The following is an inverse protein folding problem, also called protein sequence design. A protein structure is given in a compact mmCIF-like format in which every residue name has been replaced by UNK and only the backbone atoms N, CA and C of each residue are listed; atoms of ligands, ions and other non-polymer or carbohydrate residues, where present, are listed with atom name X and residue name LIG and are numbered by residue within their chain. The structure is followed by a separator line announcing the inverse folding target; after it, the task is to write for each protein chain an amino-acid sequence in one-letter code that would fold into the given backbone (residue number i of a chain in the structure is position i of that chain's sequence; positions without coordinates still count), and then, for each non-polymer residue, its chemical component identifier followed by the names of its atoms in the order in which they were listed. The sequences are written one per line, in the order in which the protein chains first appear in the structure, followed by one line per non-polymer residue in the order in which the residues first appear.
data_IF_154031247623
#
_entry.id   IF_154031247623
#
_cell.length_a   1.000
_cell.length_b   1.000
_cell.length_c   1.000
_cell.angle_alpha   90.00
_cell.angle_beta   90.00
_cell.angle_gamma   90.00
#
_symmetry.space_group_name_H-M   'P 1'
#
loop_
_entity.id
_entity.type
_entity.pdbx_description
1 polymer ?
#
# COMPACT_ATOMS: atom_id res chain seq x y z
N UNK A 1 -17.75 -47.79 -18.24
CA UNK A 1 -18.01 -46.20 -19.54
C UNK A 1 -18.59 -45.41 -18.80
N UNK A 2 -17.25 -44.57 -18.84
CA UNK A 2 -16.97 -43.57 -18.74
C UNK A 2 -17.81 -42.13 -19.14
N UNK A 3 -18.36 -41.31 -18.50
CA UNK A 3 -18.64 -39.88 -18.75
C UNK A 3 -18.15 -38.60 -17.35
N UNK A 4 -16.44 -38.78 -18.31
CA UNK A 4 -15.81 -37.56 -17.48
C UNK A 4 -15.67 -36.21 -18.46
N UNK A 5 -15.68 -35.31 -17.87
CA UNK A 5 -14.93 -33.79 -18.22
C UNK A 5 -16.20 -32.94 -19.09
N UNK A 6 -16.45 -32.08 -19.19
CA UNK A 6 -16.57 -30.92 -19.37
C UNK A 6 -17.03 -29.68 -18.70
N UNK A 7 -16.49 -29.46 -17.64
CA UNK A 7 -16.92 -27.99 -16.70
C UNK A 7 -15.78 -27.40 -16.36
N UNK A 8 -14.59 -26.91 -16.96
CA UNK A 8 -12.88 -26.51 -16.48
C UNK A 8 -12.85 -25.69 -17.91
N UNK A 9 -13.93 -25.19 -18.63
CA UNK A 9 -13.16 -24.24 -20.00
C UNK A 9 -13.88 -22.45 -19.73
N UNK A 10 -15.11 -22.41 -19.57
CA UNK A 10 -15.69 -21.22 -19.15
C UNK A 10 -14.47 -20.12 -18.10
N UNK A 11 -14.84 -20.49 -17.17
CA UNK A 11 -14.00 -19.48 -16.59
C UNK A 11 -12.74 -18.90 -16.66
N UNK A 12 -11.57 -19.43 -17.22
CA UNK A 12 -10.35 -19.11 -17.66
C UNK A 12 -10.40 -17.88 -18.89
N UNK A 13 -10.92 -18.26 -19.84
CA UNK A 13 -11.15 -17.34 -21.04
C UNK A 13 -12.05 -16.09 -20.65
N UNK A 14 -12.87 -16.02 -20.00
CA UNK A 14 -13.72 -15.00 -19.27
C UNK A 14 -12.23 -13.64 -17.82
N UNK A 15 -11.96 -14.42 -17.25
CA UNK A 15 -10.81 -13.81 -16.80
C UNK A 15 -9.60 -13.53 -17.81
N UNK A 16 -9.21 -14.17 -18.50
CA UNK A 16 -8.13 -13.83 -19.70
C UNK A 16 -8.60 -12.62 -20.44
N UNK A 17 -9.72 -12.75 -21.27
CA UNK A 17 -10.11 -11.62 -21.36
C UNK A 17 -10.76 -10.08 -20.95
N UNK A 18 -10.60 -9.99 -19.58
CA UNK A 18 -10.46 -9.24 -18.03
C UNK A 18 -8.82 -8.43 -18.43
N UNK A 19 -7.88 -9.83 -18.05
CA UNK A 19 -6.88 -9.30 -17.89
C UNK A 19 -6.26 -9.24 -18.95
N UNK A 20 -6.73 -9.40 -20.24
CA UNK A 20 -6.33 -8.64 -21.26
C UNK A 20 -6.82 -7.18 -21.76
N UNK A 21 -7.95 -7.08 -21.65
CA UNK A 21 -8.31 -5.33 -21.21
C UNK A 21 -7.86 -5.19 -20.13
N UNK A 22 -7.57 -5.07 -18.94
CA UNK A 22 -6.60 -4.38 -17.92
C UNK A 22 -4.74 -4.40 -18.60
N UNK A 23 -4.32 -5.72 -19.15
CA UNK A 23 -3.15 -5.19 -19.39
C UNK A 23 -2.96 -4.18 -20.71
N UNK A 24 -4.07 -4.40 -21.76
CA UNK A 24 -4.28 -3.47 -23.17
C UNK A 24 -4.92 -1.85 -22.30
N UNK A 25 -5.39 -1.68 -21.37
CA UNK A 25 -5.64 -0.57 -20.98
C UNK A 25 -5.30 0.07 -19.84
N UNK A 26 -4.56 -0.59 -19.42
CA UNK A 26 -3.68 -0.45 -17.83
C UNK A 26 -2.31 0.28 -18.64
N UNK A 27 -1.86 1.28 -18.32
CA UNK A 27 -0.80 1.98 -18.98
C UNK A 27 -0.38 1.20 -19.98
N UNK A 28 -0.84 1.75 -21.43
CA UNK A 28 0.23 2.40 -22.50
C UNK A 28 0.10 3.87 -22.43
N UNK A 29 1.44 4.35 -22.31
CA UNK A 29 1.50 5.95 -22.43
C UNK A 29 0.96 6.49 -22.66
N UNK A 30 -0.04 6.94 -23.58
CA UNK A 30 -0.91 7.82 -24.35
C UNK A 30 -1.78 7.84 -23.36
N UNK A 31 -2.66 9.60 -23.06
CA UNK A 31 -3.55 9.75 -22.65
C UNK A 31 -4.97 9.50 -24.30
N UNK A 32 -6.12 8.76 -24.24
CA UNK A 32 -6.56 8.62 -25.22
C UNK A 32 -7.37 9.57 -25.64
N UNK A 33 -7.64 10.75 -24.73
CA UNK A 33 -8.67 12.00 -25.32
C UNK A 33 -7.45 13.21 -25.74
N UNK A 34 -6.15 13.39 -25.71
CA UNK A 34 -5.71 14.42 -26.32
C UNK A 34 -5.70 15.69 -25.36
N UNK A 35 -5.98 15.42 -24.40
CA UNK A 35 -6.73 16.83 -23.68
C UNK A 35 -5.25 17.38 -23.13
N UNK A 36 -3.63 17.55 -23.17
CA UNK A 36 -3.13 17.74 -22.33
C UNK A 36 -1.41 18.39 -23.39
N UNK A 37 -1.32 17.42 -24.73
CA UNK A 37 -0.52 17.98 -25.66
C UNK A 37 -0.68 19.03 -26.28
N UNK A 38 0.32 20.63 -25.87
CA UNK A 38 0.17 21.48 -26.34
C UNK A 38 1.10 21.62 -28.04
N UNK A 39 2.10 20.74 -28.00
CA UNK A 39 3.37 20.47 -29.26
C UNK A 39 3.44 19.35 -29.79
N UNK A 40 3.91 18.93 -30.77
CA UNK A 40 4.60 17.97 -31.43
C UNK A 40 5.67 17.19 -30.73
N UNK A 41 6.89 18.54 -30.05
CA UNK A 41 8.06 17.73 -29.87
C UNK A 41 7.37 17.44 -28.39
N UNK A 42 6.50 17.60 -27.63
CA UNK A 42 6.14 17.15 -26.42
C UNK A 42 5.30 15.47 -26.52
N UNK A 43 4.77 15.03 -27.76
CA UNK A 43 4.02 13.35 -28.06
C UNK A 43 5.94 12.99 -28.27
N UNK A 44 6.68 13.32 -28.46
CA UNK A 44 8.02 12.46 -28.96
C UNK A 44 8.81 12.16 -27.12
N UNK A 45 8.57 12.73 -26.35
CA UNK A 45 9.15 12.71 -24.36
C UNK A 45 8.28 11.96 -24.06
N UNK A 46 8.84 10.33 -23.11
CA UNK A 46 8.08 10.04 -22.25
C UNK A 46 7.50 11.09 -21.33
N UNK A 47 6.00 11.45 -20.89
CA UNK A 47 5.31 12.12 -20.01
C UNK A 47 5.57 11.87 -18.88
N UNK A 48 6.45 10.76 -18.00
CA UNK A 48 6.59 10.32 -16.66
C UNK A 48 7.87 9.49 -16.69
N UNK A 49 8.05 8.79 -15.71
CA UNK A 49 9.00 8.43 -14.89
C UNK A 49 10.58 9.03 -14.77
N UNK A 50 11.72 8.64 -14.82
CA UNK A 50 12.77 9.04 -13.73
C UNK A 50 13.26 10.35 -14.47
N UNK A 51 13.03 10.68 -15.65
CA UNK A 51 13.59 11.87 -16.46
C UNK A 51 12.01 13.37 -16.20
N UNK A 52 10.86 12.92 -15.58
CA UNK A 52 10.07 14.33 -15.24
C UNK A 52 10.45 15.01 -14.40
N UNK A 53 10.56 16.15 -14.84
CA UNK A 53 10.66 16.97 -13.85
C UNK A 53 10.19 17.04 -12.34
N UNK A 54 9.33 16.90 -12.46
CA UNK A 54 8.24 16.39 -11.13
C UNK A 54 9.02 15.38 -9.97
N UNK A 55 9.59 14.37 -10.76
CA UNK A 55 9.82 13.41 -10.05
C UNK A 55 11.44 13.58 -9.73
N UNK A 56 11.98 14.13 -10.49
CA UNK A 56 13.45 14.92 -9.60
C UNK A 56 13.89 15.90 -8.82
N UNK A 57 12.02 16.69 -8.88
CA UNK A 57 12.43 18.03 -7.99
C UNK A 57 11.75 17.18 -6.77
N UNK A 58 10.80 16.06 -6.56
CA UNK A 58 10.55 15.54 -5.40
C UNK A 58 11.55 14.36 -4.77
N UNK A 59 12.47 13.69 -5.78
CA UNK A 59 13.64 13.14 -5.05
C UNK A 59 14.86 13.76 -4.51
N UNK A 60 14.54 15.31 -4.99
CA UNK A 60 15.73 15.82 -4.23
C UNK A 60 14.91 16.72 -2.51
N UNK A 61 14.23 16.43 -2.08
CA UNK A 61 13.68 16.89 -0.93
C UNK A 61 13.92 15.69 -0.22
N UNK A 62 14.47 14.30 -0.42
CA UNK A 62 14.76 13.32 0.28
C UNK A 62 16.15 13.69 1.06
N UNK A 63 15.99 14.49 2.38
CA UNK A 63 17.48 14.68 3.61
C UNK A 63 17.86 13.26 4.11
N UNK A 64 19.26 14.12 4.38
CA UNK A 64 19.90 13.46 5.12
C UNK A 64 19.21 13.18 6.62
N UNK A 65 18.63 14.15 7.24
CA UNK A 65 17.81 14.15 8.62
C UNK A 65 16.68 13.07 8.88
N UNK A 66 15.77 12.38 7.76
CA UNK A 66 14.49 11.93 6.96
C UNK A 66 15.18 10.27 6.79
N UNK A 67 16.39 10.14 6.57
CA UNK A 67 16.95 8.76 6.06
C UNK A 67 17.39 8.76 7.84
N UNK A 68 18.52 9.32 8.74
CA UNK A 68 18.54 8.89 9.94
C UNK A 68 17.31 8.41 11.00
N UNK A 69 16.27 9.70 10.59
CA UNK A 69 14.95 8.72 11.30
C UNK A 69 14.59 7.55 10.85
N UNK A 70 14.37 7.40 9.63
CA UNK A 70 13.79 6.05 9.10
C UNK A 70 14.62 4.98 9.57
N UNK A 71 16.19 5.01 9.47
CA UNK A 71 17.24 3.92 10.02
C UNK A 71 16.74 3.70 11.31
N UNK A 72 16.47 4.46 12.49
CA UNK A 72 16.52 4.46 13.63
C UNK A 72 15.46 4.00 14.03
N UNK A 73 14.06 4.36 13.28
CA UNK A 73 12.93 3.97 13.61
C UNK A 73 12.61 2.40 12.72
N UNK A 74 13.39 2.06 12.21
CA UNK A 74 13.57 0.21 11.76
C UNK A 74 14.26 -0.42 12.32
N UNK A 75 15.35 -0.21 13.13
CA UNK A 75 15.86 -0.63 14.13
C UNK A 75 14.57 -0.73 15.61
N UNK A 76 14.85 0.21 15.95
CA UNK A 76 13.60 0.03 17.35
C UNK A 76 12.39 -0.38 16.96
N UNK A 77 12.16 -0.60 15.74
CA UNK A 77 10.38 -1.58 15.29
C UNK A 77 10.90 -2.58 15.40
N UNK A 78 12.45 -3.34 14.86
CA UNK A 78 12.39 -4.34 14.84
C UNK A 78 12.85 -4.98 16.13
N UNK A 79 13.81 -4.27 16.98
CA UNK A 79 13.93 -5.00 18.07
C UNK A 79 12.79 -4.69 19.41
N UNK A 80 11.69 -4.00 19.12
CA UNK A 80 10.29 -3.95 19.75
C UNK A 80 9.30 -5.46 19.10
N UNK A 81 9.89 -5.40 17.76
CA UNK A 81 8.75 -7.08 16.97
C UNK A 81 9.55 -7.98 18.02
N UNK A 82 11.07 -8.35 17.62
CA UNK A 82 11.64 -9.51 18.47
C UNK A 82 10.89 -9.50 19.49
N UNK A 83 11.28 -8.26 20.62
CA UNK A 83 11.30 -8.55 21.84
C UNK A 83 9.44 -8.89 22.26
N UNK A 84 9.20 -8.62 21.82
CA UNK A 84 7.34 -8.91 22.39
C UNK A 84 7.32 -10.14 21.10
N UNK A 85 7.35 -10.67 19.93
CA UNK A 85 7.40 -12.36 19.54
C UNK A 85 7.50 -13.07 20.77
N UNK A 86 8.67 -12.83 21.41
CA UNK A 86 9.63 -13.29 22.48
C UNK A 86 8.70 -13.49 23.72
N UNK A 87 8.33 -12.78 24.07
CA UNK A 87 7.00 -12.70 25.14
C UNK A 87 5.84 -13.07 25.04
N UNK A 88 4.69 -13.32 23.34
CA UNK A 88 4.22 -13.84 22.76
C UNK A 88 4.54 -15.17 22.85
N UNK A 89 5.52 -16.29 22.16
CA UNK A 89 5.67 -17.43 22.58
C UNK A 89 6.26 -17.78 23.91
N UNK A 90 6.04 -16.95 24.80
CA UNK A 90 6.54 -17.42 25.94
C UNK A 90 5.29 -17.72 26.87
N UNK A 91 4.24 -16.71 26.49
CA UNK A 91 2.72 -16.47 26.99
C UNK A 91 1.68 -17.39 25.91
N UNK A 92 1.95 -18.25 25.15
CA UNK A 92 1.63 -18.63 24.33
C UNK A 92 0.93 -19.93 24.61
N UNK A 93 -0.45 -20.13 24.62
CA UNK A 93 -1.09 -21.61 24.94
C UNK A 93 -1.53 -22.20 23.70
N UNK A 94 -1.48 -23.58 23.44
CA UNK A 94 -1.11 -24.12 21.91
C UNK A 94 -3.18 -24.67 21.50
N UNK A 95 -4.19 -24.55 23.14
CA UNK A 95 -5.31 -24.29 23.04
C UNK A 95 -5.81 -23.31 22.28
N UNK A 96 -4.94 -21.97 22.06
CA UNK A 96 -5.65 -20.67 21.53
C UNK A 96 -5.10 -20.58 20.06
N UNK A 97 -4.69 -21.78 19.34
CA UNK A 97 -4.06 -21.58 17.59
C UNK A 97 -5.23 -20.88 17.12
N UNK A 98 -6.53 -21.62 17.23
CA UNK A 98 -7.66 -20.89 16.43
C UNK A 98 -7.78 -18.93 17.20
N UNK A 99 -7.47 -18.62 18.11
CA UNK A 99 -7.28 -17.07 18.46
C UNK A 99 -6.33 -16.52 17.48
N UNK A 100 -4.70 -17.01 17.53
CA UNK A 100 -4.15 -16.45 16.70
C UNK A 100 -4.14 -16.69 15.62
N UNK A 101 -5.08 -17.43 14.58
CA UNK A 101 -5.18 -17.44 13.43
C UNK A 101 -6.53 -16.46 13.05
N UNK A 102 -6.95 -16.21 13.96
CA UNK A 102 -8.38 -15.29 13.37
C UNK A 102 -8.01 -13.87 13.74
N UNK A 103 -6.92 -13.68 14.99
CA UNK A 103 -6.29 -12.24 15.03
C UNK A 103 -5.97 -11.99 13.86
N UNK A 104 -4.68 -12.92 13.19
CA UNK A 104 -3.94 -12.92 11.86
C UNK A 104 -4.80 -11.62 11.27
N UNK A 105 -5.86 -13.45 10.08
CA UNK A 105 -6.93 -12.20 9.70
C UNK A 105 -7.38 -11.24 9.86
N UNK A 106 -8.05 -11.10 10.79
CA UNK A 106 -8.41 -9.36 11.29
C UNK A 106 -7.45 -8.58 11.32
N UNK A 107 -5.91 -9.10 11.61
CA UNK A 107 -4.98 -8.12 11.37
C UNK A 107 -5.02 -7.84 9.69
N UNK A 108 -4.73 -8.74 9.00
CA UNK A 108 -4.36 -8.83 7.57
C UNK A 108 -5.54 -7.39 7.07
N UNK A 109 -6.66 -7.96 7.02
CA UNK A 109 -8.07 -6.99 7.02
C UNK A 109 -7.96 -5.68 7.36
N UNK A 110 -7.75 -5.87 8.67
CA UNK A 110 -7.71 -4.38 9.31
C UNK A 110 -6.32 -3.12 8.65
N UNK A 111 -4.99 -4.29 8.75
CA UNK A 111 -3.95 -3.28 7.41
C UNK A 111 -4.21 -3.00 6.15
N UNK A 112 -4.77 -3.83 5.71
CA UNK A 112 -5.53 -3.75 3.97
C UNK A 112 -6.06 -2.56 4.05
N UNK A 113 -7.31 -2.43 4.80
CA UNK A 113 -8.68 -1.45 4.76
C UNK A 113 -7.50 -0.06 5.16
N UNK A 114 -6.56 -0.08 6.55
CA UNK A 114 -5.98 1.39 6.91
C UNK A 114 -5.26 1.56 5.63
N UNK A 115 -4.48 0.75 4.60
CA UNK A 115 -3.85 1.02 3.78
C UNK A 115 -3.77 1.72 2.50
N UNK A 116 -5.53 1.30 2.58
CA UNK A 116 -6.62 2.30 1.17
C UNK A 116 -7.11 3.21 1.61
N UNK A 117 -7.11 3.34 3.32
CA UNK A 117 -7.55 4.84 3.93
C UNK A 117 -6.63 6.00 3.59
N UNK A 118 -5.58 5.74 4.15
CA UNK A 118 -4.51 6.21 4.07
C UNK A 118 -3.90 7.04 2.69
N UNK A 119 -4.05 5.64 1.71
CA UNK A 119 -3.77 5.71 0.31
C UNK A 119 -4.59 7.08 -0.47
N UNK A 120 -5.88 6.33 -0.33
CA UNK A 120 -7.00 7.13 -0.68
C UNK A 120 -7.14 8.87 -0.11
N UNK A 121 -6.51 8.83 1.37
CA UNK A 121 -6.36 10.14 1.33
C UNK A 121 -5.16 10.68 1.31
N UNK A 122 -4.29 10.18 1.50
CA UNK A 122 -2.95 11.20 0.45
C UNK A 122 -3.35 11.50 -1.02
N UNK A 123 -3.81 10.95 -1.97
CA UNK A 123 -3.91 10.78 -3.35
C UNK A 123 -4.88 12.15 -3.70
N UNK A 124 -6.40 12.26 -2.26
CA UNK A 124 -7.28 12.45 -2.65
C UNK A 124 -7.17 13.73 -2.01
N UNK A 125 -6.73 14.29 -1.08
CA UNK A 125 -7.04 15.31 0.00
C UNK A 125 -6.05 15.82 0.13
N UNK A 126 -4.21 15.29 0.36
CA UNK A 126 -3.75 16.41 0.57
C UNK A 126 -2.74 16.67 -0.23
N UNK A 127 -1.28 18.13 0.28
CA UNK A 127 -0.80 18.39 -0.47
C UNK A 127 0.88 18.32 0.03
N UNK A 128 1.66 18.03 -0.95
CA UNK A 128 3.45 18.13 -0.49
C UNK A 128 3.23 19.34 -0.19
N UNK A 129 2.77 20.51 0.38
CA UNK A 129 2.80 22.00 0.84
C UNK A 129 2.09 22.03 2.07
N UNK A 130 1.37 21.00 2.60
CA UNK A 130 1.34 20.91 4.18
C UNK A 130 2.68 20.53 4.94
N UNK A 131 2.24 21.89 6.45
CA UNK A 131 3.67 21.68 6.92
C UNK A 131 4.04 20.34 7.74
N UNK A 132 5.18 20.35 8.36
CA UNK A 132 5.58 19.14 8.65
C UNK A 132 5.09 17.75 8.02
N UNK A 133 4.36 17.64 8.02
CA UNK A 133 3.68 16.15 7.06
C UNK A 133 3.94 15.62 5.28
N UNK A 134 3.85 17.12 4.79
CA UNK A 134 4.27 17.17 3.11
C UNK A 134 5.75 16.87 2.71
N UNK A 135 6.61 16.87 2.83
CA UNK A 135 7.75 16.86 2.21
C UNK A 135 8.30 15.40 2.66
N UNK A 136 7.75 14.90 3.52
CA UNK A 136 8.38 14.16 4.22
C UNK A 136 7.14 12.40 4.16
N UNK A 137 5.72 12.60 4.23
CA UNK A 137 4.91 11.41 3.75
C UNK A 137 4.15 11.49 2.56
N UNK A 138 4.24 12.49 2.03
CA UNK A 138 2.97 12.84 0.57
C UNK A 138 3.75 13.15 -0.33
N UNK A 139 5.49 13.11 -0.33
CA UNK A 139 6.11 13.44 -1.71
C UNK A 139 6.48 11.78 -2.20
N UNK A 140 6.73 10.75 -1.38
CA UNK A 140 6.63 9.71 -2.33
C UNK A 140 5.34 8.96 -2.74
N UNK A 141 4.30 9.76 -2.41
CA UNK A 141 2.93 9.13 -3.10
C UNK A 141 2.55 10.40 -4.80
N UNK A 142 3.11 11.60 -4.55
CA UNK A 142 2.80 12.04 -5.57
C UNK A 142 4.12 11.67 -6.89
N UNK A 143 5.65 11.14 -6.61
CA UNK A 143 6.58 10.99 -7.14
C UNK A 143 5.72 9.61 -7.58
N UNK A 144 5.67 8.42 -7.22
CA UNK A 144 5.05 7.39 -7.71
C UNK A 144 3.97 7.44 -8.52
N UNK A 145 2.84 8.43 -8.59
CA UNK A 145 1.88 8.62 -9.03
C UNK A 145 2.61 9.43 -10.93
N UNK A 146 3.48 10.04 -10.93
CA UNK A 146 4.52 10.69 -11.96
C UNK A 146 5.31 9.17 -12.49
N UNK A 147 6.17 8.89 -11.36
CA UNK A 147 6.33 7.34 -11.68
C UNK A 147 6.51 6.27 -10.89
N UNK A 148 5.58 5.57 -11.49
CA UNK A 148 5.04 4.34 -10.90
C UNK A 148 6.02 3.42 -10.06
N UNK A 149 6.67 3.62 -10.90
CA UNK A 149 8.31 2.22 -10.97
C UNK A 149 9.41 2.96 -9.79
N UNK A 150 9.35 4.45 -9.30
CA UNK A 150 9.96 5.24 -8.55
C UNK A 150 10.49 4.19 -7.18
N UNK A 151 9.23 3.94 -6.44
CA UNK A 151 9.37 2.89 -5.86
C UNK A 151 10.22 2.25 -5.49
N UNK A 152 10.20 0.97 -6.66
CA UNK A 152 11.10 -0.03 -7.13
C UNK A 152 12.71 0.37 -6.93
N UNK A 153 12.99 1.92 -7.25
CA UNK A 153 14.36 2.22 -7.15
C UNK A 153 14.87 2.34 -5.86
N UNK A 154 14.05 2.75 -4.71
CA UNK A 154 14.31 3.06 -3.52
C UNK A 154 14.94 1.99 -2.45
N UNK A 155 15.57 1.82 -1.85
CA UNK A 155 16.08 0.83 -0.39
C UNK A 155 15.67 0.54 0.20
N UNK A 156 15.11 -0.39 1.35
CA UNK A 156 14.48 -1.09 2.40
C UNK A 156 14.25 0.09 2.79
N UNK A 157 15.08 0.94 3.91
CA UNK A 157 14.80 1.65 4.56
C UNK A 157 14.27 3.04 4.29
N UNK A 158 14.59 3.76 2.99
CA UNK A 158 13.54 4.93 2.05
C UNK A 158 12.31 4.32 2.14
N UNK A 159 12.24 3.06 1.45
CA UNK A 159 10.87 2.27 1.14
C UNK A 159 9.94 1.95 2.57
N UNK A 160 9.96 1.68 3.16
CA UNK A 160 9.39 0.76 4.56
C UNK A 160 9.61 1.68 5.99
N UNK A 161 10.26 2.69 5.97
CA UNK A 161 10.52 4.00 7.12
C UNK A 161 9.30 4.21 7.96
N UNK A 162 9.22 4.69 6.90
CA UNK A 162 7.65 5.59 7.71
C UNK A 162 6.28 4.83 8.43
N UNK A 163 6.48 3.57 7.92
CA UNK A 163 5.57 2.66 8.25
C UNK A 163 5.95 1.40 9.41
N UNK A 164 7.09 1.13 9.00
CA UNK A 164 8.34 0.82 10.98
C UNK A 164 8.25 1.99 12.07
N UNK A 165 8.11 2.89 11.62
CA UNK A 165 7.95 4.50 12.53
C UNK A 165 6.59 4.31 13.27
N UNK A 166 5.71 4.52 12.47
CA UNK A 166 4.09 4.79 12.36
C UNK A 166 3.81 3.48 13.88
N UNK A 167 4.18 2.04 13.67
CA UNK A 167 3.93 0.72 14.64
C UNK A 167 4.16 0.88 15.65
N UNK A 168 6.01 1.64 15.95
CA UNK A 168 6.34 2.13 17.63
C UNK A 168 5.58 2.23 18.16
N UNK A 169 4.59 3.10 18.49
CA UNK A 169 4.05 3.28 19.74
C UNK A 169 3.10 2.33 20.57
N UNK A 170 2.26 1.47 19.17
CA UNK A 170 1.38 0.34 19.87
C UNK A 170 2.52 -0.62 20.16
N UNK A 171 3.81 -0.98 19.47
CA UNK A 171 5.05 -1.99 19.63
C UNK A 171 5.43 -1.56 21.12
N UNK A 172 5.31 -0.91 21.62
CA UNK A 172 6.06 0.38 22.77
C UNK A 172 5.28 -0.25 23.77
N UNK A 173 3.93 0.24 23.66
CA UNK A 173 3.23 0.09 24.57
C UNK A 173 2.85 -1.25 24.98
N UNK A 174 2.74 -2.12 24.07
CA UNK A 174 2.82 -3.63 24.13
C UNK A 174 3.72 -4.26 24.84
N UNK A 175 4.92 -4.19 24.72
CA UNK A 175 6.25 -4.71 25.13
C UNK A 175 6.14 -3.85 26.77
N UNK A 176 5.74 -3.10 26.81
CA UNK A 176 5.30 -2.30 28.58
C UNK A 176 4.60 -3.12 29.18
N UNK A 177 3.06 -3.46 28.20
CA UNK A 177 2.17 -4.28 28.88
C UNK A 177 2.87 -5.55 29.14
N UNK A 178 3.64 -6.29 28.61
CA UNK A 178 4.19 -7.01 28.86
C UNK A 178 5.26 -7.17 30.19
N UNK A 179 5.78 -6.00 30.53
CA UNK A 179 6.85 -5.75 31.65
C UNK A 179 5.88 -5.73 32.69
N UNK A 180 5.00 -4.94 33.01
CA UNK A 180 4.18 -4.33 34.07
C UNK A 180 2.79 -5.05 34.19
N UNK A 181 2.06 -5.55 33.38
CA UNK A 181 1.40 -6.58 33.93
C UNK A 181 1.03 -7.45 34.34
N UNK A 182 0.08 -8.39 35.29
CA UNK A 182 0.21 -9.45 36.15
C UNK A 182 -0.18 -11.01 34.50
N UNK A 183 0.55 -11.68 35.10
CA UNK A 183 -0.12 -12.73 33.65
C UNK A 183 -1.37 -13.06 33.40
N UNK A 184 -2.10 -13.24 34.60
CA UNK A 184 -3.52 -13.18 34.58
C UNK A 184 -4.07 -12.10 33.49
N UNK A 185 -3.45 -11.06 33.58
CA UNK A 185 -3.72 -9.85 32.62
C UNK A 185 -3.63 -10.15 30.89
N UNK A 186 -2.17 -10.55 31.42
CA UNK A 186 -1.83 -10.87 29.35
C UNK A 186 -2.29 -12.24 29.23
N UNK A 187 -2.82 -12.98 29.83
CA UNK A 187 -3.49 -13.88 29.45
C UNK A 187 -4.92 -13.81 28.65
N UNK A 188 -5.77 -12.88 29.82
CA UNK A 188 -6.93 -12.34 29.64
C UNK A 188 -6.95 -11.48 28.09
N UNK A 189 -5.99 -10.83 28.17
CA UNK A 189 -5.73 -9.39 26.43
C UNK A 189 -5.02 -10.24 25.45
N UNK A 190 -4.46 -11.99 25.63
CA UNK A 190 -3.70 -12.36 24.98
C UNK A 190 -3.88 -12.34 23.55
N UNK A 191 -4.94 -12.39 22.79
CA UNK A 191 -6.02 -12.28 21.59
C UNK A 191 -5.94 -10.86 21.08
N UNK A 192 -6.21 -9.70 21.70
CA UNK A 192 -6.06 -8.58 21.75
C UNK A 192 -4.28 -8.26 21.03
N UNK A 193 -3.54 -8.65 21.87
CA UNK A 193 -2.01 -8.35 21.41
C UNK A 193 -1.80 -9.26 20.58
N UNK A 194 -2.00 -10.87 20.38
CA UNK A 194 -2.23 -11.08 18.78
C UNK A 194 -2.35 -10.38 17.95
N UNK A 195 -3.71 -10.14 17.67
CA UNK A 195 -4.32 -9.02 16.78
C UNK A 195 -3.16 -7.87 16.48
N UNK A 196 -2.71 -6.90 17.40
CA UNK A 196 -2.10 -6.07 17.02
C UNK A 196 -1.03 -6.12 16.86
N UNK A 197 -0.19 -7.44 17.06
CA UNK A 197 1.58 -7.51 17.08
C UNK A 197 1.15 -7.80 15.41
N UNK A 198 0.13 -8.65 14.90
CA UNK A 198 0.13 -9.04 13.67
C UNK A 198 -0.38 -7.81 12.66
N UNK A 199 -1.01 -7.00 13.05
CA UNK A 199 -1.45 -5.79 12.44
C UNK A 199 -0.29 -4.86 12.50
N UNK A 200 0.39 -4.82 13.46
CA UNK A 200 1.89 -3.83 13.29
C UNK A 200 2.76 -4.56 12.08
N UNK A 201 2.77 -6.12 11.93
CA UNK A 201 3.76 -6.66 10.71
C UNK A 201 2.91 -6.10 9.68
N UNK A 202 2.18 -6.46 9.60
CA UNK A 202 1.42 -6.13 8.29
C UNK A 202 1.82 -5.05 7.67
N UNK A 203 0.74 -3.79 8.45
CA UNK A 203 1.04 -2.26 8.25
C UNK A 203 2.64 -1.92 8.19
N UNK A 204 3.87 -2.79 9.17
CA UNK A 204 4.98 -2.40 8.85
C UNK A 204 5.76 -2.84 7.10
N UNK A 205 4.74 -3.66 6.87
CA UNK A 205 5.57 -4.14 5.26
C UNK A 205 4.87 -4.35 3.97
N UNK A 206 3.45 -3.19 4.55
CA UNK A 206 2.65 -2.64 3.35
C UNK A 206 3.36 -2.03 2.09
N UNK A 207 4.03 -1.08 2.42
CA UNK A 207 5.11 -0.56 1.21
C UNK A 207 6.23 -1.29 0.75
N UNK A 208 6.62 -2.44 1.04
CA UNK A 208 7.30 -3.19 0.60
C UNK A 208 6.67 -4.03 -0.39
N UNK A 209 5.34 -4.58 0.00
CA UNK A 209 4.63 -5.68 -0.23
C UNK A 209 3.90 -4.23 -2.19
N UNK A 210 3.36 -3.19 -1.82
CA UNK A 210 3.28 -2.13 -2.72
C UNK A 210 4.65 -2.24 -4.13
N UNK A 211 5.57 -1.93 -3.22
CA UNK A 211 6.73 -1.90 -3.77
C UNK A 211 7.21 -3.03 -4.72
N UNK A 212 6.57 -4.81 -4.28
CA UNK A 212 6.84 -6.13 -5.42
C UNK A 212 5.91 -6.12 -6.10
N UNK A 213 4.82 -5.29 -6.15
CA UNK A 213 3.72 -4.96 -6.86
C UNK A 213 3.77 -4.21 -8.29
N UNK A 214 5.31 -3.76 -7.93
CA UNK A 214 5.49 -2.42 -8.93
C UNK A 214 6.37 -3.56 -9.63
N UNK A 215 6.98 -4.11 -8.98
CA UNK A 215 8.35 -4.82 -9.24
C UNK A 215 8.13 -6.58 -10.41
N UNK A 216 8.31 -6.26 -11.55
CA UNK A 216 8.17 -7.77 -13.17
C UNK A 216 8.73 -8.66 -13.02
N UNK A 217 10.17 -7.92 -12.48
CA UNK A 217 11.51 -9.15 -12.95
C UNK A 217 12.12 -8.82 -11.70
N UNK A 218 13.29 -10.11 -11.52
CA UNK A 218 14.08 -10.00 -10.37
C UNK A 218 13.52 -10.44 -8.82
N UNK A 219 12.32 -10.42 -8.42
CA UNK A 219 11.58 -10.91 -7.07
C UNK A 219 11.97 -12.54 -7.11
N UNK A 220 12.16 -12.20 -5.75
CA UNK A 220 11.77 -13.95 -4.89
C UNK A 220 10.79 -14.63 -5.65
N UNK A 221 11.17 -16.20 -5.56
CA UNK A 221 10.52 -16.77 -6.03
C UNK A 221 9.05 -17.00 -5.06
N UNK A 222 9.12 -16.90 -3.76
CA UNK A 222 8.00 -17.01 -2.50
C UNK A 222 7.49 -15.31 -2.55
N UNK A 223 8.02 -14.34 -3.43
CA UNK A 223 6.70 -13.18 -3.28
C UNK A 223 6.31 -13.68 -4.38
N UNK A 224 6.54 -13.90 -5.46
CA UNK A 224 5.96 -14.10 -6.67
C UNK A 224 4.57 -15.17 -6.43
N UNK A 225 5.27 -16.38 -6.07
CA UNK A 225 4.02 -17.57 -5.59
C UNK A 225 2.82 -16.51 -4.30
N UNK A 226 3.22 -15.60 -3.42
CA UNK A 226 2.28 -15.36 -2.48
C UNK A 226 1.25 -14.10 -3.68
N UNK A 227 1.77 -13.48 -4.18
CA UNK A 227 1.16 -13.01 -5.48
C UNK A 227 0.31 -13.23 -6.07
N UNK A 228 0.47 -14.39 -6.76
CA UNK A 228 -0.20 -15.32 -7.38
C UNK A 228 -1.38 -16.07 -6.83
N UNK A 229 -1.12 -16.37 -5.87
CA UNK A 229 -2.22 -16.84 -4.46
C UNK A 229 -3.03 -16.02 -3.91
N UNK A 230 -2.85 -14.72 -4.13
CA UNK A 230 -3.29 -13.43 -3.89
C UNK A 230 -3.26 -13.30 -2.18
N UNK A 231 -2.03 -13.80 -1.41
CA UNK A 231 -2.17 -13.73 0.09
C UNK A 231 -1.14 -12.18 -0.04
N UNK A 232 -0.36 -11.67 -0.43
CA UNK A 232 -0.13 -10.47 -0.77
C UNK A 232 -0.64 -9.85 -1.98
N UNK A 233 -0.42 -8.22 -2.13
CA UNK A 233 -0.99 -7.74 -3.32
C UNK A 233 -0.71 -7.94 -4.28
N UNK A 234 -1.10 -8.49 -5.78
CA UNK A 234 -0.81 -9.42 -6.87
C UNK A 234 -0.40 -7.74 -8.03
N UNK A 235 0.35 -8.08 -8.81
CA UNK A 235 0.86 -7.08 -9.97
C UNK A 235 -0.06 -6.27 -10.56
N UNK A 236 -0.70 -7.29 -11.22
CA UNK A 236 -1.78 -7.20 -12.23
C UNK A 236 -3.07 -6.11 -11.03
N UNK A 237 -3.50 -6.64 -10.20
CA UNK A 237 -4.55 -6.29 -9.40
C UNK A 237 -4.34 -4.62 -8.86
N UNK A 238 -3.14 -4.12 -8.35
CA UNK A 238 -2.63 -3.39 -8.01
C UNK A 238 -2.36 -2.07 -9.34
N UNK A 239 -2.30 -2.51 -10.50
CA UNK A 239 -2.36 -2.14 -11.94
C UNK A 239 -3.58 -1.42 -12.58
N UNK A 240 -4.58 -1.67 -11.51
CA UNK A 240 -6.01 -1.48 -12.04
C UNK A 240 -5.94 0.13 -11.34
N UNK A 241 -5.22 0.37 -10.17
CA UNK A 241 -5.37 1.45 -9.04
C UNK A 241 -4.19 2.81 -10.41
N UNK A 242 -3.30 2.04 -10.90
CA UNK A 242 -2.92 3.16 -11.92
C UNK A 242 -3.51 3.54 -13.19
N UNK A 243 -4.28 3.40 -13.14
CA UNK A 243 -5.29 3.78 -14.79
C UNK A 243 -6.37 5.00 -14.35
N UNK A 244 -6.11 5.75 -15.17
CA UNK A 244 -5.86 7.41 -14.90
C UNK A 244 -7.76 7.10 -14.61
N UNK A 245 -8.60 7.86 -13.51
CA UNK A 245 -8.07 9.01 -12.86
C UNK A 245 -7.73 8.63 -11.61
N UNK A 246 -7.19 6.74 -11.39
CA UNK A 246 -6.70 6.90 -9.95
C UNK A 246 -7.27 7.00 -9.30
N UNK A 247 -8.64 6.68 -9.21
CA UNK A 247 -9.76 7.06 -8.12
C UNK A 247 -10.18 5.62 -7.80
N UNK A 248 -9.96 4.52 -8.00
CA UNK A 248 -10.07 2.90 -7.22
C UNK A 248 -9.49 1.97 -6.74
N UNK A 249 -9.39 1.21 -6.15
CA UNK A 249 -8.31 0.07 -5.64
C UNK A 249 -7.47 0.85 -4.78
N UNK A 250 -7.36 1.37 -4.25
CA UNK A 250 -7.05 1.97 -3.12
C UNK A 250 -5.50 1.10 -2.12
N UNK A 251 -6.59 -0.11 -1.63
CA UNK A 251 -5.72 -1.02 -0.77
C UNK A 251 -4.63 -1.83 -0.86
N UNK A 252 -3.33 -1.50 -0.71
CA UNK A 252 -2.24 -2.06 -1.10
C UNK A 252 -1.15 -2.91 -0.40
N UNK A 253 -2.05 -3.61 0.66
CA UNK A 253 -1.25 -4.64 1.55
C UNK A 253 -1.91 -6.03 1.00
N UNK A 254 -2.73 -6.34 0.55
CA UNK A 254 -3.35 -7.45 -0.17
C UNK A 254 -4.05 -7.19 -1.03
N UNK A 255 -4.65 -6.34 -0.82
CA UNK A 255 -5.77 -5.72 -1.91
C UNK A 255 -7.66 -6.76 -1.75
N UNK A 256 -7.33 -7.33 -0.70
CA UNK A 256 -8.99 -8.21 -0.35
C UNK A 256 -10.18 -7.05 -0.44
N UNK A 257 -9.91 -6.09 0.55
CA UNK A 257 -10.91 -5.10 0.50
C UNK A 257 -11.26 -4.02 -0.67
N UNK A 258 -10.52 -4.43 -1.97
CA UNK A 258 -10.56 -3.36 -2.99
C UNK A 258 -11.70 -3.54 -4.01
N UNK A 259 -12.14 -5.08 -4.09
CA UNK A 259 -13.25 -5.45 -4.84
C UNK A 259 -14.25 -5.12 -4.00
N UNK A 260 -14.82 -5.62 -2.72
CA UNK A 260 -15.77 -5.10 -2.00
C UNK A 260 -16.12 -3.71 -1.80
N UNK A 261 -15.09 -2.85 -1.81
CA UNK A 261 -15.51 -1.36 -1.47
C UNK A 261 -15.67 -0.90 -2.84
N UNK A 262 -15.08 -1.18 -4.01
CA UNK A 262 -15.54 -0.65 -5.46
C UNK A 262 -17.55 -0.83 -5.46
N UNK A 263 -17.30 -2.02 -5.13
CA UNK A 263 -18.76 -2.49 -5.46
C UNK A 263 -19.75 -1.65 -4.92
N UNK A 264 -19.81 -1.46 -2.91
CA UNK A 264 -20.43 -0.46 -2.47
C UNK A 264 -19.69 1.16 -2.92
N UNK A 265 -19.13 1.37 -3.72
CA UNK A 265 -18.96 2.94 -4.06
C UNK A 265 -18.16 3.09 -2.94
N UNK A 266 -17.75 2.77 -2.24
CA UNK A 266 -17.17 3.46 -0.50
C UNK A 266 -15.80 4.87 -0.86
N UNK A 267 -14.96 4.95 -2.11
CA UNK A 267 -14.44 6.35 -2.24
C UNK A 267 -15.35 7.45 -2.61
N UNK A 268 -16.09 6.71 -3.94
CA UNK A 268 -16.57 8.00 -4.88
C UNK A 268 -17.62 8.59 -3.59
N UNK A 269 -18.31 7.70 -2.60
CA UNK A 269 -19.21 8.25 -1.51
C UNK A 269 -18.39 9.19 -0.59
N UNK A 270 -17.63 8.88 -0.14
CA UNK A 270 -16.39 9.29 0.65
C UNK A 270 -16.18 11.09 -0.08
N UNK A 271 -15.77 10.84 -1.05
CA UNK A 271 -15.39 12.16 -1.90
C UNK A 271 -16.66 13.03 -1.83
N UNK A 272 -18.13 12.34 -2.88
CA UNK A 272 -18.71 12.93 -3.17
C UNK A 272 -19.58 13.84 -1.51
N UNK A 273 -19.07 13.17 -0.33
CA UNK A 273 -19.74 13.75 1.33
C UNK A 273 -18.90 14.79 1.21
N UNK A 274 -17.64 14.87 1.54
CA UNK A 274 -16.12 15.70 1.98
C UNK A 274 -16.76 16.76 0.73
N UNK A 275 -16.82 16.61 -0.41
CA UNK A 275 -17.39 17.79 -1.30
C UNK A 275 -18.06 18.47 -0.83
N UNK A 276 -19.56 17.96 -0.95
CA UNK A 276 -20.46 18.69 -0.57
C UNK A 276 -20.35 18.99 1.00
N UNK A 277 -19.96 18.90 1.45
CA UNK A 277 -19.53 19.54 3.19
C UNK A 277 -18.86 20.76 3.33
N UNK A 278 -17.89 20.68 1.77
CA UNK A 278 -16.30 21.62 2.48
C UNK A 278 -16.45 22.27 1.10
N UNK A 279 -16.66 22.02 -0.12
CA UNK A 279 -16.63 22.03 -1.14
C UNK A 279 -15.08 21.86 -1.92
N UNK A 280 -14.21 21.61 -1.34
CA UNK A 280 -13.18 21.08 -1.52
C UNK A 280 -13.52 20.13 -2.89
N UNK A 281 -12.12 20.18 -3.90
CA UNK A 281 -12.62 18.60 -5.11
C UNK A 281 -10.81 18.16 -4.96
N UNK A 282 -11.27 16.84 -4.59
CA UNK A 282 -10.38 15.38 -4.44
C UNK A 282 -9.67 15.51 -5.94
N UNK A 283 -7.88 15.20 -5.66
CA UNK A 283 -6.96 14.66 -6.19
C UNK A 283 -6.64 16.49 -6.98
N UNK A 284 -6.84 17.32 -6.19
CA UNK A 284 -6.57 18.83 -7.17
C UNK A 284 -5.11 19.18 -6.77
N UNK A 285 -4.53 18.31 -5.86
CA UNK A 285 -2.62 18.44 -5.62
C UNK A 285 -2.12 17.37 -6.75
N UNK A 286 -2.89 16.01 -6.74
CA UNK A 286 -1.80 15.60 -7.65
C UNK A 286 -2.15 15.66 -9.32
N UNK A 287 -3.31 16.53 -9.82
CA UNK A 287 -2.92 17.07 -10.74
C UNK A 287 -2.40 18.08 -11.26
N UNK A 288 -1.90 18.77 -10.19
CA UNK A 288 -1.03 20.06 -10.61
C UNK A 288 0.65 19.11 -10.78
N UNK A 289 0.71 18.62 -10.22
CA UNK A 289 1.71 17.94 -10.31
C UNK A 289 2.13 17.17 -11.12
N UNK A 290 1.08 16.43 -11.80
CA UNK A 290 1.79 15.52 -13.09
C UNK A 290 1.31 16.50 -14.29
N UNK A 291 0.97 17.97 -14.10
CA UNK A 291 1.32 19.14 -15.30
C UNK A 291 2.26 19.38 -15.22
N UNK A 292 3.24 19.32 -14.14
CA UNK A 292 4.49 20.17 -13.53
C UNK A 292 5.71 19.98 -15.02
N UNK A 293 5.84 20.95 -16.09
CA UNK A 293 6.88 20.69 -16.68
C UNK A 293 7.89 21.77 -17.08
N UNK A 294 8.28 22.46 -16.16
CA UNK A 294 9.23 23.80 -16.35
C UNK A 294 10.22 23.73 -14.42
#
# INVERSE_FOLDING_TARGET
MDFDVDMDMGLSACSAVKDRHILENSMLEDDPNENSAISQEQKNQPRWGPHHKGAQELAQLYSKGKRSQETVCIYTCILLMVANFCFILRHFQIERWTTVVFAALCGIITADFASGLVHWGADSWCSVDLPIIGKNFLRPFREHHIDPTSITRHDFIETNGDNFMLTIPCLARMFWDFLTKSNEDVQNNFSWTCYLFLLAIFVAMTNQIHKWSHTYFGLPKWVVWLQDHHIILPRLHHRIHHVAPHETYFCITTGWLNWPLEKIQFWPFLEWMITSLTGYKPRTDDFKWAQKRA
#
